data_IF_876859261108
#
_entry.id   IF_876859261108
#
_cell.length_a   1.000
_cell.length_b   1.000
_cell.length_c   1.000
_cell.angle_alpha   90.00
_cell.angle_beta   90.00
_cell.angle_gamma   90.00
#
_symmetry.space_group_name_H-M   'P 1'
#
loop_
_entity.id
_entity.type
_entity.pdbx_description
1 polymer ?
#
# COMPACT_ATOMS: atom_id res chain seq x y z
N UNK A 1 -12.39 -22.57 -15.76
CA UNK A 1 -12.54 -22.85 -14.53
C UNK A 1 -11.54 -21.70 -14.18
N UNK A 2 -11.89 -20.80 -13.54
CA UNK A 2 -11.53 -19.61 -12.96
C UNK A 2 -10.78 -19.83 -11.45
N UNK A 3 -9.54 -20.48 -11.00
CA UNK A 3 -9.46 -20.65 -9.92
C UNK A 3 -9.75 -19.51 -9.20
N UNK A 4 -10.14 -19.18 -8.17
CA UNK A 4 -10.08 -18.09 -7.61
C UNK A 4 -8.75 -18.31 -6.41
N UNK A 5 -7.45 -18.39 -7.24
CA UNK A 5 -6.47 -18.11 -6.74
C UNK A 5 -6.34 -17.07 -5.22
N UNK A 6 -6.10 -17.63 -4.21
CA UNK A 6 -5.77 -16.31 -3.26
C UNK A 6 -4.44 -15.45 -3.35
N UNK A 7 -4.87 -14.35 -3.76
CA UNK A 7 -3.73 -13.30 -4.34
C UNK A 7 -2.05 -13.82 -3.73
N UNK A 8 -1.22 -14.66 -4.04
CA UNK A 8 0.48 -14.82 -3.57
C UNK A 8 0.56 -13.57 -2.98
N UNK A 9 0.98 -13.92 -1.84
CA UNK A 9 1.84 -12.73 -0.95
C UNK A 9 3.52 -13.25 -0.94
N UNK A 10 3.38 -12.74 -1.45
CA UNK A 10 5.73 -12.40 -1.47
C UNK A 10 6.03 -11.34 -1.11
N UNK A 11 6.82 -11.68 -0.10
CA UNK A 11 7.78 -11.11 0.94
C UNK A 11 8.75 -10.40 0.08
N UNK A 12 8.98 -9.36 0.46
CA UNK A 12 9.91 -8.17 -0.09
C UNK A 12 10.50 -7.05 0.73
N UNK A 13 11.60 -7.34 0.75
CA UNK A 13 12.65 -6.00 1.74
C UNK A 13 12.70 -5.32 1.13
N UNK A 14 12.14 -3.88 1.15
CA UNK A 14 12.54 -2.31 1.09
C UNK A 14 13.57 -1.74 1.96
N UNK A 15 14.30 -0.78 1.20
CA UNK A 15 14.87 0.23 2.41
C UNK A 15 14.47 1.67 2.47
N UNK A 16 13.93 2.34 3.81
CA UNK A 16 13.09 2.96 3.98
C UNK A 16 14.26 3.95 4.58
N UNK A 17 14.13 4.93 4.89
CA UNK A 17 14.57 6.64 5.55
C UNK A 17 14.17 6.05 7.14
N UNK A 18 14.71 5.54 8.08
CA UNK A 18 14.51 5.46 9.39
C UNK A 18 13.42 6.45 10.38
N UNK A 19 13.55 7.93 9.42
CA UNK A 19 12.78 8.82 9.60
C UNK A 19 11.42 8.51 9.29
N UNK A 20 11.13 7.94 8.45
CA UNK A 20 9.98 7.38 7.90
C UNK A 20 9.00 6.42 8.46
N UNK A 21 9.70 5.72 8.91
CA UNK A 21 9.60 4.10 9.61
C UNK A 21 8.56 4.69 10.86
N UNK A 22 9.40 5.52 11.39
CA UNK A 22 9.65 6.14 12.96
C UNK A 22 8.03 6.51 12.56
N UNK A 23 7.76 7.67 11.60
CA UNK A 23 6.80 8.20 11.72
C UNK A 23 5.38 7.13 11.14
N UNK A 24 5.85 6.49 10.04
CA UNK A 24 4.86 5.24 10.26
C UNK A 24 4.45 4.64 11.27
N UNK A 25 5.16 4.47 12.15
CA UNK A 25 4.86 3.28 13.16
C UNK A 25 4.08 4.45 14.52
N UNK A 26 4.69 5.62 14.54
CA UNK A 26 3.33 6.87 15.61
C UNK A 26 2.01 7.02 14.65
N UNK A 27 1.78 6.92 13.50
CA UNK A 27 0.72 6.65 12.47
C UNK A 27 0.18 5.83 12.69
N UNK A 28 0.58 4.31 12.57
CA UNK A 28 0.09 3.42 13.32
C UNK A 28 -0.91 3.33 14.13
N UNK A 29 -0.06 3.71 15.57
CA UNK A 29 -0.35 3.14 17.01
C UNK A 29 -1.61 4.71 17.15
N UNK A 30 -1.56 5.78 16.70
CA UNK A 30 -2.56 6.36 16.60
C UNK A 30 -4.00 6.12 16.31
N UNK A 31 -3.38 5.31 14.94
CA UNK A 31 -5.01 4.51 14.12
C UNK A 31 -5.21 3.08 14.97
N UNK A 32 -4.40 2.63 15.94
CA UNK A 32 -4.75 1.33 17.13
C UNK A 32 -4.66 0.24 15.90
N UNK A 33 -3.86 0.49 14.91
CA UNK A 33 -3.15 -0.58 14.12
C UNK A 33 -1.68 -1.13 13.68
N UNK A 34 -1.17 -2.04 13.33
CA UNK A 34 0.10 -2.40 13.24
C UNK A 34 0.66 -1.55 11.24
N UNK A 35 1.96 -0.80 12.27
CA UNK A 35 2.90 -0.52 11.29
C UNK A 35 2.50 -1.00 9.79
N UNK A 36 2.37 -2.36 9.59
CA UNK A 36 2.77 -3.15 8.41
C UNK A 36 1.16 -3.15 7.57
N UNK A 37 0.19 -3.09 8.46
CA UNK A 37 -1.22 -3.36 7.88
C UNK A 37 -1.31 -1.60 7.12
N UNK A 38 -1.20 -0.67 8.07
CA UNK A 38 -0.84 0.97 7.69
C UNK A 38 -0.31 1.06 6.04
N UNK A 39 0.71 0.27 6.38
CA UNK A 39 2.06 0.68 5.48
C UNK A 39 1.21 -0.42 3.91
N UNK A 40 0.34 -1.53 4.37
CA UNK A 40 -0.31 -2.49 3.12
C UNK A 40 -1.27 -1.50 2.60
N UNK A 41 -1.99 -0.33 3.31
CA UNK A 41 -3.48 0.47 3.25
C UNK A 41 -3.02 1.05 2.19
N UNK A 42 -2.16 1.66 2.77
CA UNK A 42 -1.53 3.40 2.36
C UNK A 42 -0.66 2.66 0.88
N UNK A 43 0.22 1.70 0.84
CA UNK A 43 -0.13 1.45 -1.27
C UNK A 43 -0.76 0.95 -1.77
N UNK A 44 -1.67 0.19 -1.53
CA UNK A 44 -2.40 -0.41 -1.80
C UNK A 44 -3.78 1.33 -2.26
N UNK A 45 -3.85 1.71 -1.42
CA UNK A 45 -4.72 3.23 -2.15
C UNK A 45 -4.22 3.55 -3.20
N UNK A 46 -2.55 4.40 -2.78
CA UNK A 46 -1.80 4.87 -3.95
C UNK A 46 -1.71 4.57 -5.13
N UNK A 47 -1.82 3.15 -5.47
CA UNK A 47 -1.84 2.13 -6.61
C UNK A 47 -3.16 2.37 -7.24
N UNK A 48 -4.00 2.03 -6.42
CA UNK A 48 -5.46 2.60 -6.81
C UNK A 48 -5.66 4.29 -7.76
N UNK A 49 -5.17 4.65 -6.76
CA UNK A 49 -5.38 6.53 -7.15
C UNK A 49 -4.46 6.57 -8.45
N UNK A 50 -3.33 6.29 -8.79
CA UNK A 50 -2.73 6.22 -9.72
C UNK A 50 -3.18 5.48 -11.07
N UNK A 51 -4.02 3.99 -10.66
CA UNK A 51 -4.48 3.52 -11.88
C UNK A 51 -5.92 3.86 -12.45
N UNK A 52 -6.44 4.82 -11.43
CA UNK A 52 -7.94 5.30 -11.79
C UNK A 52 -7.21 6.71 -12.03
N UNK A 53 -6.25 7.32 -12.44
CA UNK A 53 -6.13 8.48 -13.09
C UNK A 53 -5.33 8.04 -14.10
N UNK A 54 -4.95 7.25 -14.32
CA UNK A 54 -4.47 6.71 -15.99
C UNK A 54 -5.53 6.44 -16.49
N UNK A 55 -7.07 6.12 -16.49
CA UNK A 55 -7.96 5.98 -17.25
C UNK A 55 -8.99 7.73 -17.64
N UNK A 56 -8.95 8.94 -16.87
CA UNK A 56 -8.91 9.99 -17.07
C UNK A 56 -8.16 11.02 -18.14
N UNK A 57 -7.05 10.34 -18.05
CA UNK A 57 -6.05 11.21 -19.87
C UNK A 57 -5.84 10.20 -20.77
N UNK A 58 -6.70 9.66 -21.18
CA UNK A 58 -7.04 8.96 -22.68
C UNK A 58 -7.91 9.65 -23.25
N UNK A 59 -8.71 10.90 -22.95
CA UNK A 59 -9.84 11.00 -22.91
C UNK A 59 -9.95 12.78 -23.44
N UNK A 60 -8.81 13.11 -24.00
CA UNK A 60 -8.65 14.67 -24.65
C UNK A 60 -7.89 14.41 -25.76
#
# INVERSE_FOLDING_TARGET
>A
TFVRLKPSTRTVSIRLPESLIAALKILANKKDIPYQSLMKMYLSEKVKEENSADAYSSSD
#
